data_IF_694220432952
#
_entry.id   IF_694220432952
#
_cell.length_a   1.000
_cell.length_b   1.000
_cell.length_c   1.000
_cell.angle_alpha   90.00
_cell.angle_beta   90.00
_cell.angle_gamma   90.00
#
_symmetry.space_group_name_H-M   'P 1'
#
loop_
_entity.id
_entity.type
_entity.pdbx_description
1 polymer ?
#
# COMPACT_ATOMS: atom_id res chain seq x y z
N UNK A 1 -33.21 -14.58 52.65
CA UNK A 1 -33.69 -14.46 50.89
C UNK A 1 -32.48 -13.64 50.09
N UNK A 2 -31.76 -14.10 49.15
CA UNK A 2 -30.22 -13.92 48.80
C UNK A 2 -30.60 -12.52 47.94
N UNK A 3 -30.05 -11.26 48.37
CA UNK A 3 -30.09 -10.40 46.77
C UNK A 3 -28.58 -11.01 45.96
N UNK A 4 -29.07 -10.87 44.94
CA UNK A 4 -28.00 -11.34 44.10
C UNK A 4 -27.36 -10.30 43.59
N UNK A 5 -25.62 -9.71 43.94
CA UNK A 5 -24.81 -8.49 43.48
C UNK A 5 -24.79 -9.02 42.66
N UNK A 6 -24.78 -8.08 40.97
CA UNK A 6 -24.34 -8.27 39.93
C UNK A 6 -23.22 -7.17 39.73
N UNK A 7 -21.95 -8.31 40.20
CA UNK A 7 -20.28 -7.56 39.32
C UNK A 7 -20.61 -7.15 38.10
N UNK A 8 -20.38 -6.25 38.07
CA UNK A 8 -20.37 -5.51 36.37
C UNK A 8 -19.12 -6.16 35.70
N UNK A 9 -18.63 -7.06 35.08
CA UNK A 9 -17.09 -7.29 34.48
C UNK A 9 -17.11 -6.21 33.88
N UNK A 10 -16.54 -5.34 34.28
CA UNK A 10 -14.85 -4.87 33.11
C UNK A 10 -14.24 -5.50 32.43
N UNK A 11 -14.61 -6.15 31.29
CA UNK A 11 -13.81 -6.42 30.34
C UNK A 11 -12.54 -5.00 30.05
N UNK A 12 -11.53 -5.78 30.97
CA UNK A 12 -10.45 -5.21 30.55
C UNK A 12 -9.85 -5.95 29.45
N UNK A 13 -10.37 -5.68 28.08
CA UNK A 13 -9.67 -6.27 26.87
C UNK A 13 -8.52 -5.49 26.62
N UNK A 14 -7.57 -5.90 27.50
CA UNK A 14 -6.20 -5.12 26.60
C UNK A 14 -6.18 -5.06 25.51
N UNK A 15 -6.32 -3.84 24.81
CA UNK A 15 -6.22 -3.62 23.20
C UNK A 15 -4.93 -3.99 23.34
N UNK A 16 -4.95 -5.48 22.33
CA UNK A 16 -4.18 -6.19 21.33
C UNK A 16 -3.53 -5.26 20.86
N UNK A 17 -2.36 -4.83 21.14
CA UNK A 17 -1.68 -3.70 20.19
C UNK A 17 -1.47 -4.21 18.84
N UNK A 18 -2.32 -4.01 17.72
CA UNK A 18 -2.19 -4.70 16.47
C UNK A 18 -0.81 -4.24 15.92
N UNK A 19 0.20 -4.96 15.28
CA UNK A 19 1.51 -4.51 15.17
C UNK A 19 1.30 -3.85 13.67
N UNK A 20 2.16 -2.75 14.41
CA UNK A 20 1.53 -0.77 13.59
C UNK A 20 1.44 -1.77 11.85
N UNK A 21 2.45 -2.23 11.54
CA UNK A 21 2.60 -2.62 9.85
C UNK A 21 1.01 -3.76 9.88
N UNK A 22 0.35 -4.09 10.29
CA UNK A 22 -1.33 -4.54 10.83
C UNK A 22 -2.17 -3.65 10.49
N UNK A 23 -1.61 -2.19 11.08
CA UNK A 23 -3.00 -0.74 11.05
C UNK A 23 -2.19 0.05 9.92
N UNK A 24 -1.06 -0.15 9.15
CA UNK A 24 -1.23 0.57 8.11
C UNK A 24 -2.11 -0.11 6.98
N UNK A 25 -2.02 -1.24 6.63
CA UNK A 25 -3.11 -2.44 5.73
C UNK A 25 -4.68 -2.01 6.10
N UNK A 26 -4.87 -1.69 7.78
CA UNK A 26 -6.46 -1.88 8.19
C UNK A 26 -6.72 -0.37 7.77
N UNK A 27 -5.86 0.60 8.20
CA UNK A 27 -5.84 1.80 7.87
C UNK A 27 -6.14 2.39 6.08
N UNK A 28 -5.68 1.97 5.06
CA UNK A 28 -5.37 1.73 3.80
C UNK A 28 -6.62 1.31 3.28
N UNK A 29 -7.01 0.20 4.21
CA UNK A 29 -8.17 -0.37 3.30
C UNK A 29 -9.33 0.53 3.90
N UNK A 30 -9.65 0.54 4.89
CA UNK A 30 -10.82 1.49 5.74
C UNK A 30 -10.83 2.77 4.99
N UNK A 31 -9.65 3.98 4.39
CA UNK A 31 -10.20 4.86 4.29
C UNK A 31 -10.21 5.22 2.65
N UNK A 32 -9.92 3.68 1.79
CA UNK A 32 -10.46 3.60 0.46
C UNK A 32 -12.13 3.22 0.41
N UNK A 33 -12.61 2.86 1.11
CA UNK A 33 -13.90 2.66 1.50
C UNK A 33 -15.04 3.77 0.86
N UNK A 34 -15.85 3.63 0.23
CA UNK A 34 -16.73 4.50 -0.35
C UNK A 34 -17.27 5.77 0.71
N UNK A 35 -17.83 5.23 1.84
CA UNK A 35 -18.63 6.22 3.20
C UNK A 35 -17.00 6.88 3.65
N UNK A 36 -15.74 6.95 3.01
CA UNK A 36 -14.74 7.90 3.85
C UNK A 36 -14.65 9.05 2.74
N UNK A 37 -15.01 8.64 1.89
CA UNK A 37 -14.82 10.08 0.35
C UNK A 37 -14.62 11.17 0.42
N UNK A 38 -14.98 11.82 1.78
CA UNK A 38 -15.02 13.10 1.91
C UNK A 38 -14.79 13.36 3.57
N UNK A 39 -14.10 12.26 3.97
CA UNK A 39 -12.76 12.91 5.00
C UNK A 39 -11.97 13.44 4.65
N UNK A 40 -11.19 13.93 5.70
CA UNK A 40 -10.34 15.00 5.61
C UNK A 40 -9.04 13.50 5.56
N UNK A 41 -8.99 12.82 6.01
CA UNK A 41 -7.73 11.81 5.49
C UNK A 41 -8.03 10.99 4.08
N UNK A 42 -9.37 10.88 3.45
CA UNK A 42 -9.54 10.56 2.19
C UNK A 42 -8.93 11.45 1.28
N UNK A 43 -9.10 12.73 1.73
CA UNK A 43 -8.88 13.74 0.83
C UNK A 43 -7.88 14.31 0.79
N UNK A 44 -6.88 14.17 1.89
CA UNK A 44 -5.39 14.07 2.22
C UNK A 44 -4.88 13.01 1.35
N UNK A 45 -5.24 11.59 1.61
CA UNK A 45 -4.34 10.67 0.76
C UNK A 45 -4.81 10.32 -1.32
N UNK A 46 -5.51 11.19 -1.55
CA UNK A 46 -6.03 11.52 -2.60
C UNK A 46 -5.32 12.46 -3.74
N UNK A 47 -4.65 13.56 -2.32
CA UNK A 47 -4.33 15.24 -3.22
C UNK A 47 -2.81 14.81 -3.44
N UNK A 48 -2.40 13.54 -2.72
CA UNK A 48 -0.59 13.39 -2.98
C UNK A 48 -0.37 12.70 -4.23
N UNK A 49 0.65 13.03 -4.39
CA UNK A 49 1.71 11.57 -5.44
C UNK A 49 1.41 10.45 -5.09
N UNK A 50 1.65 9.27 -5.87
CA UNK A 50 1.52 7.83 -5.41
C UNK A 50 2.41 7.44 -4.24
N UNK A 51 3.39 7.77 -4.60
CA UNK A 51 4.30 7.58 -3.39
C UNK A 51 4.69 8.68 -2.45
N UNK A 52 4.17 9.79 -2.29
CA UNK A 52 3.95 10.59 -0.98
C UNK A 52 2.51 10.00 -0.54
N UNK A 53 1.35 9.70 -1.31
CA UNK A 53 0.68 9.16 -0.31
C UNK A 53 0.46 7.79 0.53
N UNK A 54 1.25 7.02 -0.05
CA UNK A 54 1.52 5.25 0.63
C UNK A 54 2.54 6.11 2.17
N UNK A 55 3.52 7.19 2.02
CA UNK A 55 4.35 7.58 3.06
C UNK A 55 3.08 8.42 3.75
N UNK A 56 2.28 9.07 3.54
CA UNK A 56 1.83 9.83 4.64
C UNK A 56 0.96 8.48 5.00
N UNK A 57 0.05 7.93 4.61
CA UNK A 57 -0.88 6.61 5.13
C UNK A 57 -0.22 5.85 6.09
N UNK A 58 1.30 5.40 5.54
CA UNK A 58 2.06 4.68 6.40
C UNK A 58 2.77 5.78 7.98
N UNK A 59 2.20 6.73 7.74
CA UNK A 59 3.18 7.89 8.71
C UNK A 59 1.90 8.09 9.68
N UNK A 60 0.63 8.25 9.26
CA UNK A 60 -0.49 8.44 10.18
C UNK A 60 -1.65 6.89 10.59
N UNK A 61 -1.20 5.92 10.10
CA UNK A 61 -1.57 4.40 10.88
C UNK A 61 -0.36 4.20 11.87
N UNK A 62 0.32 4.73 11.94
CA UNK A 62 1.88 4.81 13.26
C UNK A 62 3.05 3.98 12.73
N UNK A 63 2.45 3.15 11.38
CA UNK A 63 3.66 2.08 10.87
C UNK A 63 5.34 3.01 10.43
N UNK A 64 5.05 4.18 10.63
CA UNK A 64 6.10 5.24 10.33
C UNK A 64 6.47 6.11 11.40
N UNK A 65 7.42 6.59 11.66
CA UNK A 65 8.00 7.32 12.65
C UNK A 65 7.94 8.32 12.22
N UNK A 66 8.07 9.84 12.80
CA UNK A 66 8.12 10.85 12.16
C UNK A 66 9.36 11.26 11.56
N UNK A 67 10.37 11.02 11.83
CA UNK A 67 11.49 10.70 11.74
C UNK A 67 11.54 10.32 10.26
N UNK A 68 11.55 9.18 9.87
CA UNK A 68 11.28 8.19 8.89
C UNK A 68 10.28 8.76 7.96
N UNK A 69 9.15 9.20 8.85
CA UNK A 69 8.66 10.07 7.56
C UNK A 69 9.06 11.20 6.77
N UNK A 70 9.34 12.38 7.59
CA UNK A 70 10.25 13.12 7.03
C UNK A 70 11.42 12.90 5.88
N UNK A 71 11.93 11.89 6.43
CA UNK A 71 13.09 11.44 5.28
C UNK A 71 12.77 10.83 4.33
N UNK A 72 11.81 9.79 4.09
CA UNK A 72 11.05 9.65 3.21
C UNK A 72 10.38 10.47 2.05
N UNK A 73 9.21 11.55 2.67
CA UNK A 73 8.57 12.63 2.13
C UNK A 73 9.49 13.43 1.51
N UNK A 74 10.70 13.43 1.33
CA UNK A 74 11.54 14.59 0.56
C UNK A 74 12.53 14.05 0.24
N UNK A 75 12.73 12.70 -0.21
CA UNK A 75 13.71 11.57 -0.70
C UNK A 75 12.96 10.88 -1.93
N UNK A 76 11.78 10.51 -1.79
CA UNK A 76 11.03 8.97 -2.50
C UNK A 76 10.54 10.00 -3.68
N UNK A 77 11.17 9.65 -4.96
CA UNK A 77 10.56 9.89 -6.41
C UNK A 77 10.99 9.18 -7.19
N UNK A 78 10.57 9.10 -8.59
CA UNK A 78 11.01 8.46 -9.55
C UNK A 78 12.40 7.53 -9.87
N UNK A 79 13.11 8.18 -9.62
CA UNK A 79 14.21 7.90 -9.56
C UNK A 79 15.31 7.86 -8.36
N UNK A 80 14.73 8.03 -6.94
CA UNK A 80 15.46 7.43 -5.85
C UNK A 80 14.09 7.39 -4.65
N UNK A 81 13.97 5.69 -5.23
CA UNK A 81 13.61 5.05 -4.63
C UNK A 81 14.16 4.12 -3.71
N UNK A 82 15.55 3.59 -3.76
CA UNK A 82 15.64 2.44 -2.84
C UNK A 82 15.84 2.36 -1.43
N UNK A 83 14.83 3.96 -1.21
CA UNK A 83 15.59 3.39 0.39
C UNK A 83 13.97 3.75 1.43
N UNK A 84 13.03 3.24 0.03
CA UNK A 84 11.47 3.49 0.18
C UNK A 84 10.85 1.74 -0.39
N UNK A 85 11.77 0.97 -1.83
CA UNK A 85 11.04 0.24 -2.07
C UNK A 85 11.93 0.46 -3.52
N UNK A 86 12.33 -0.82 -4.17
CA UNK A 86 14.08 -1.33 -4.89
C UNK A 86 13.27 -2.41 -5.72
N UNK A 87 14.16 -2.75 -7.14
CA UNK A 87 14.15 -3.48 -7.50
C UNK A 87 15.18 -5.37 -7.17
N UNK A 88 16.10 -4.68 -6.13
CA UNK A 88 16.75 -5.21 -5.37
C UNK A 88 15.70 -6.04 -4.41
N UNK A 89 14.29 -5.43 -3.94
CA UNK A 89 13.28 -6.56 -2.90
C UNK A 89 12.46 -7.76 -3.42
N UNK A 90 11.72 -8.03 -2.93
CA UNK A 90 10.77 -9.13 -3.10
C UNK A 90 9.81 -9.00 -4.30
N UNK A 91 10.64 -9.66 -5.40
CA UNK A 91 9.35 -9.28 -6.77
C UNK A 91 8.04 -10.05 -6.62
N UNK A 92 6.92 -9.41 -7.22
CA UNK A 92 5.56 -10.18 -7.33
C UNK A 92 6.05 -10.28 -8.29
N UNK A 93 5.99 -11.38 -8.86
CA UNK A 93 5.96 -12.04 -10.32
C UNK A 93 4.51 -12.08 -11.48
N UNK A 94 3.86 -12.61 -10.29
CA UNK A 94 2.51 -13.10 -10.99
C UNK A 94 1.58 -13.04 -10.20
N UNK A 95 0.44 -13.22 -10.66
CA UNK A 95 -1.41 -13.57 -9.87
C UNK A 95 -0.91 -13.92 -8.40
N UNK A 96 -0.42 -15.03 -8.34
CA UNK A 96 -0.17 -16.17 -7.29
C UNK A 96 0.62 -15.58 -6.31
N UNK A 97 1.86 -14.55 -6.99
CA UNK A 97 2.79 -14.28 -5.37
C UNK A 97 1.89 -13.22 -5.08
N UNK A 98 0.94 -12.06 -5.91
CA UNK A 98 0.15 -10.94 -5.30
C UNK A 98 -0.97 -11.50 -4.22
N UNK A 99 -1.54 -12.83 -4.44
CA UNK A 99 -2.22 -13.07 -3.45
C UNK A 99 -1.51 -13.58 -2.26
N UNK A 100 -0.43 -13.91 -1.97
CA UNK A 100 0.61 -13.98 -0.84
C UNK A 100 0.80 -12.70 -0.65
N UNK A 101 1.58 -11.51 -1.41
CA UNK A 101 2.21 -10.37 -0.46
C UNK A 101 1.54 -10.21 0.79
N UNK A 102 2.43 -9.25 1.39
CA UNK A 102 2.49 -9.43 2.62
C UNK A 102 1.75 -8.30 3.06
N UNK A 103 0.67 -8.20 3.62
CA UNK A 103 0.04 -6.55 4.77
C UNK A 103 0.56 -5.93 5.29
N UNK A 104 0.73 -4.52 4.98
CA UNK A 104 1.67 -4.08 5.49
C UNK A 104 2.95 -3.76 4.89
N UNK A 105 2.88 -3.72 3.64
CA UNK A 105 4.40 -3.75 2.58
C UNK A 105 3.57 -2.44 2.05
N UNK A 106 5.12 -1.72 2.05
CA UNK A 106 5.06 -0.78 0.27
C UNK A 106 5.56 -1.73 -1.02
N UNK A 107 4.18 -1.65 -2.04
CA UNK A 107 4.74 -2.03 -3.48
C UNK A 107 4.98 -1.40 -4.62
N UNK A 108 5.93 -1.19 -5.03
CA UNK A 108 6.28 -0.25 -6.00
C UNK A 108 6.39 -0.68 -7.38
N UNK A 109 5.98 -0.37 -8.15
CA UNK A 109 5.47 -0.82 -9.65
C UNK A 109 7.19 0.09 -10.50
N UNK A 110 7.55 -0.65 -11.48
CA UNK A 110 8.96 0.11 -11.81
C UNK A 110 8.90 -0.46 -13.38
N UNK A 111 9.07 0.57 -14.23
CA UNK A 111 9.74 0.19 -15.38
C UNK A 111 10.93 0.25 -15.29
N UNK A 112 11.45 -1.02 -16.37
CA UNK A 112 12.40 -1.61 -15.99
C UNK A 112 13.09 -1.52 -17.74
N UNK A 113 12.63 -0.63 -18.68
CA UNK A 113 12.79 -0.16 -19.77
C UNK A 113 14.93 -0.19 -20.02
N UNK A 114 15.58 0.92 -18.65
CA UNK A 114 16.24 0.69 -18.39
C UNK A 114 16.80 -0.17 -17.39
N UNK A 115 17.76 -1.34 -17.59
CA UNK A 115 17.61 -2.44 -16.37
C UNK A 115 18.82 -1.76 -15.45
N UNK A 116 20.01 -0.91 -16.14
CA UNK A 116 20.76 -0.12 -15.40
C UNK A 116 20.15 0.95 -14.42
N UNK A 117 18.90 1.82 -14.69
CA UNK A 117 18.06 2.95 -14.19
C UNK A 117 16.86 2.98 -13.99
N UNK A 118 16.24 1.73 -13.12
CA UNK A 118 15.14 1.31 -13.20
C UNK A 118 14.34 2.95 -12.90
N UNK A 119 13.02 2.94 -13.45
CA UNK A 119 12.58 3.82 -12.76
C UNK A 119 11.13 3.48 -11.61
N UNK A 120 10.76 4.21 -10.72
CA UNK A 120 9.42 3.90 -9.71
C UNK A 120 8.72 4.98 -10.65
N UNK A 121 7.24 4.18 -11.08
CA UNK A 121 6.46 4.36 -11.67
C UNK A 121 4.88 4.74 -10.87
N UNK A 122 5.05 3.81 -9.96
CA UNK A 122 3.88 4.05 -8.76
C UNK A 122 4.35 3.23 -7.97
N UNK A 123 3.13 3.61 -6.67
CA UNK A 123 3.59 3.36 -5.21
C UNK A 123 2.23 3.02 -4.76
N UNK A 124 1.81 1.57 -3.93
CA UNK A 124 0.70 1.37 -3.04
C UNK A 124 0.99 0.59 -1.75
N UNK A 125 0.18 0.56 -0.91
CA UNK A 125 0.25 -0.19 0.39
C UNK A 125 -0.32 -1.81 0.49
N UNK A 126 0.45 -2.79 0.31
CA UNK A 126 -0.15 -3.72 0.35
C UNK A 126 -1.73 -3.99 1.40
N UNK A 127 -2.65 -4.48 1.36
CA UNK A 127 -3.56 -4.52 1.99
C UNK A 127 -4.12 -6.15 1.99
N UNK A 128 -3.30 -7.12 1.77
CA UNK A 128 -3.54 -8.42 1.89
C UNK A 128 -4.32 -9.03 0.66
N UNK A 129 -4.45 -10.54 0.64
CA UNK A 129 -5.19 -10.91 -0.28
C UNK A 129 -5.32 -10.70 -1.83
N UNK A 130 -4.20 -10.03 -2.39
CA UNK A 130 -3.85 -9.71 -3.85
C UNK A 130 -4.37 -8.09 -3.87
N UNK A 131 -4.83 -7.38 -2.62
CA UNK A 131 -5.24 -6.03 -2.70
C UNK A 131 -3.71 -5.11 -2.54
N UNK A 132 -4.04 -4.05 -3.02
CA UNK A 132 -3.21 -2.94 -2.65
C UNK A 132 -3.86 -1.66 -2.27
N UNK A 133 -3.89 -0.96 -1.57
CA UNK A 133 -4.25 0.99 -1.89
C UNK A 133 -3.12 1.72 -2.35
N UNK A 134 -3.61 3.16 -3.40
CA UNK A 134 -2.76 3.87 -3.22
C UNK A 134 -4.20 4.87 -4.15
N UNK A 135 -3.14 6.22 -4.44
CA UNK A 135 -4.07 6.93 -5.01
C UNK A 135 -3.03 7.43 -6.94
N UNK A 136 -3.74 7.58 -7.33
CA UNK A 136 -3.61 7.76 -8.90
C UNK A 136 -3.01 6.85 -9.71
N UNK A 137 -4.09 5.54 -9.16
CA UNK A 137 -3.92 4.33 -9.80
C UNK A 137 -3.71 4.45 -11.23
N UNK A 138 -4.43 4.90 -12.52
CA UNK A 138 -4.98 4.78 -13.67
C UNK A 138 -3.34 4.85 -14.41
N UNK A 139 -2.51 5.37 -13.78
CA UNK A 139 -0.92 5.39 -14.64
C UNK A 139 -0.20 3.74 -14.50
N UNK A 140 -1.27 2.85 -13.67
CA UNK A 140 -0.83 1.70 -14.23
C UNK A 140 -2.26 0.68 -14.96
N UNK A 141 -2.47 1.13 -15.36
CA UNK A 141 -3.60 1.19 -16.18
C UNK A 141 -5.12 0.37 -14.94
N UNK A 142 -5.24 0.73 -14.13
CA UNK A 142 -6.27 -0.02 -13.23
C UNK A 142 -7.11 1.29 -12.45
N UNK A 143 -7.59 1.59 -11.81
CA UNK A 143 -8.35 2.90 -10.90
C UNK A 143 -8.64 3.81 -11.73
N UNK A 144 -8.92 4.58 -10.79
CA UNK A 144 -8.90 6.63 -11.09
C UNK A 144 -7.46 7.09 -10.88
N UNK A 145 -8.14 8.07 -12.17
CA UNK A 145 -6.62 9.43 -12.13
C UNK A 145 -6.45 9.49 -10.78
N UNK A 146 -7.32 10.12 -10.01
CA UNK A 146 -7.16 10.62 -8.87
C UNK A 146 -8.35 9.95 -7.85
N UNK A 147 -7.72 9.94 -6.60
CA UNK A 147 -8.92 8.98 -5.38
C UNK A 147 -8.03 7.89 -4.43
N UNK A 148 -7.88 7.69 -3.74
CA UNK A 148 -7.57 6.93 -2.64
C UNK A 148 -8.39 5.29 -2.61
N UNK A 149 -7.66 4.63 -3.54
CA UNK A 149 -8.78 2.87 -4.22
C UNK A 149 -7.91 1.89 -3.44
N UNK A 150 -8.38 1.02 -2.74
CA UNK A 150 -7.84 -0.45 -2.32
C UNK A 150 -8.68 -1.47 -3.80
N UNK A 151 -7.40 -1.57 -4.38
CA UNK A 151 -7.86 -2.03 -5.97
C UNK A 151 -6.93 -3.38 -5.60
N UNK A 152 -7.68 -4.33 -6.54
CA UNK A 152 -7.61 -5.81 -6.71
C UNK A 152 -6.75 -6.46 -7.56
N UNK A 153 -4.97 -5.75 -7.39
CA UNK A 153 -4.02 -5.95 -8.35
C UNK A 153 -4.03 -7.65 -8.80
N UNK A 154 -4.41 -8.64 -7.80
CA UNK A 154 -4.13 -10.17 -8.01
C UNK A 154 -5.11 -10.37 -9.37
N UNK A 155 -6.25 -9.73 -9.45
CA UNK A 155 -7.22 -10.09 -10.64
C UNK A 155 -7.05 -8.94 -11.53
N UNK A 156 -7.26 -7.55 -11.34
CA UNK A 156 -7.23 -6.61 -12.04
C UNK A 156 -5.99 -6.03 -13.23
N UNK A 157 -4.88 -6.68 -12.84
CA UNK A 157 -3.94 -6.56 -13.50
C UNK A 157 -3.61 -8.21 -14.74
N UNK A 158 -3.22 -7.35 -15.89
CA UNK A 158 -2.98 -8.05 -16.88
C UNK A 158 -1.55 -9.14 -16.79
N UNK A 159 -1.79 -9.80 -16.13
CA UNK A 159 -0.32 -10.29 -15.70
C UNK A 159 0.43 -11.13 -17.20
N UNK A 160 1.72 -10.96 -16.74
CA UNK A 160 2.47 -12.00 -17.97
C UNK A 160 3.03 -13.69 -17.68
N UNK A 161 3.03 -14.27 -18.47
CA UNK A 161 4.01 -15.33 -17.96
C UNK A 161 5.50 -15.56 -17.32
N UNK A 162 5.99 -14.69 -17.89
CA UNK A 162 7.23 -14.40 -18.24
C UNK A 162 7.97 -13.25 -16.25
N UNK A 163 5.99 -12.98 -15.73
CA UNK A 163 6.41 -12.23 -14.55
C UNK A 163 6.21 -10.60 -14.78
N UNK A 164 5.38 -9.95 -14.26
CA UNK A 164 5.26 -8.47 -14.30
C UNK A 164 3.84 -8.48 -15.14
N UNK A 165 3.45 -7.53 -15.41
CA UNK A 165 1.92 -7.17 -16.20
C UNK A 165 2.03 -5.56 -17.56
N UNK A 166 1.53 -5.88 -18.30
CA UNK A 166 1.16 -5.06 -19.06
C UNK A 166 -0.25 -3.96 -18.78
N UNK A 167 -0.20 -2.72 -18.94
CA UNK A 167 -1.17 -1.99 -18.92
C UNK A 167 -1.78 -2.03 -20.38
N UNK A 168 -3.18 -1.58 -20.72
CA UNK A 168 -3.54 -1.52 -21.94
C UNK A 168 -2.58 -0.54 -22.85
N UNK A 169 -2.75 -1.57 -24.11
CA UNK A 169 -2.47 -0.53 -24.95
C UNK A 169 -1.03 -0.19 -25.23
N UNK A 170 -0.28 -1.10 -24.28
CA UNK A 170 1.30 -0.99 -24.11
C UNK A 170 1.64 -1.96 -24.14
N UNK A 171 3.36 -2.05 -24.17
CA UNK A 171 4.28 -3.02 -25.03
C UNK A 171 5.51 -3.34 -23.75
N UNK A 172 5.11 -2.12 -23.04
CA UNK A 172 6.14 -2.48 -21.37
C UNK A 172 5.58 -3.07 -20.45
N UNK A 173 6.35 -4.41 -20.20
CA UNK A 173 5.57 -5.22 -18.61
C UNK A 173 6.47 -4.49 -18.03
N UNK A 174 5.56 -4.31 -16.67
CA UNK A 174 5.99 -3.28 -16.07
C UNK A 174 6.44 -4.63 -14.48
N UNK A 175 6.79 -4.25 -13.95
CA UNK A 175 7.64 -5.14 -12.58
C UNK A 175 7.44 -4.57 -11.51
N UNK A 176 6.56 -5.55 -10.67
CA UNK A 176 6.31 -5.73 -8.92
C UNK A 176 7.29 -5.93 -8.13
N UNK A 177 7.30 -4.82 -7.14
CA UNK A 177 8.33 -5.30 -5.99
C UNK A 177 7.70 -4.73 -4.85
N UNK A 178 7.68 -5.75 -3.75
CA UNK A 178 7.57 -5.08 -2.26
C UNK A 178 8.69 -4.95 -1.38
N UNK A 179 8.42 -4.01 0.12
CA UNK A 179 9.10 -3.80 1.06
C UNK A 179 8.25 -4.13 2.36
N UNK A 180 8.46 -5.36 3.03
CA UNK A 180 7.73 -4.92 4.23
C UNK A 180 8.30 -3.83 4.75
N UNK A 181 7.18 -3.10 5.45
CA UNK A 181 7.47 -1.64 6.72
C UNK A 181 8.97 -1.92 7.39
N UNK A 182 9.55 -1.36 7.71
CA UNK A 182 10.58 -1.35 8.74
C UNK A 182 10.09 -1.82 10.49
N UNK A 183 10.37 -2.41 10.85
CA UNK A 183 10.08 -3.06 12.73
C UNK A 183 10.80 -2.21 13.68
#
# INVERSE_FOLDING_TARGET
>A
MHWLNFKRYKSDVAKQAVPPHLNAAEFARHYADKPQENTEEYLSLSGEMCWDAVVLCAHRSGALSKAKYKQLWLTVFDKQYKHFVSPDDTEIRTMADMLRAPQGCFIGIFSMRDAASPRLLHAMIGTGAGFAAGNKNLCIGVGGAVGWENLNLARDLRWQPEGGFLRQGDSEVLRIFYRPFPA
#
